data_IF_369212969255
#
_entry.id   IF_369212969255
#
_cell.length_a   1.000
_cell.length_b   1.000
_cell.length_c   1.000
_cell.angle_alpha   90.00
_cell.angle_beta   90.00
_cell.angle_gamma   90.00
#
_symmetry.space_group_name_H-M   'P 1'
#
loop_
_entity.id
_entity.type
_entity.pdbx_description
1 polymer ?
#
# COMPACT_ATOMS: atom_id res chain seq x y z
N UNK A 1 37.30 16.91 29.66
CA UNK A 1 35.77 16.80 28.63
C UNK A 1 35.70 15.09 29.10
N UNK A 2 34.87 14.79 29.90
CA UNK A 2 35.13 12.65 30.50
C UNK A 2 34.28 12.03 29.41
N UNK A 3 34.26 11.09 29.49
CA UNK A 3 34.06 9.90 28.24
C UNK A 3 32.30 9.79 28.20
N UNK A 4 31.54 10.31 29.33
CA UNK A 4 30.17 10.07 29.66
C UNK A 4 29.17 11.00 29.37
N UNK A 5 29.45 12.19 28.48
CA UNK A 5 28.45 13.23 28.08
C UNK A 5 27.82 12.78 26.65
N UNK A 6 26.28 12.24 27.17
CA UNK A 6 25.59 12.03 26.30
C UNK A 6 24.57 13.13 25.42
N UNK A 7 25.24 13.55 24.58
CA UNK A 7 24.60 15.17 23.65
C UNK A 7 23.63 14.59 22.89
N UNK A 8 22.24 15.09 22.90
CA UNK A 8 21.41 14.88 21.84
C UNK A 8 21.09 16.37 20.88
N UNK A 9 21.41 15.80 19.45
CA UNK A 9 21.26 16.53 18.45
C UNK A 9 20.32 16.77 17.84
N UNK A 10 19.61 17.81 17.61
CA UNK A 10 18.29 17.81 16.37
C UNK A 10 18.69 19.06 15.55
N UNK A 11 17.40 18.90 14.49
CA UNK A 11 17.95 19.75 13.07
C UNK A 11 16.50 20.14 12.60
N UNK A 12 16.73 21.85 12.59
CA UNK A 12 15.69 22.55 12.24
C UNK A 12 16.16 22.93 10.46
N UNK A 13 15.25 23.05 9.86
CA UNK A 13 15.36 23.04 8.39
C UNK A 13 14.60 24.50 7.57
N UNK A 14 15.26 25.67 7.84
CA UNK A 14 13.99 26.88 7.28
C UNK A 14 14.64 27.24 6.06
N UNK A 15 12.94 27.50 5.12
CA UNK A 15 13.31 28.18 4.14
C UNK A 15 13.62 29.30 3.83
N UNK A 16 13.72 30.09 3.48
CA UNK A 16 13.63 31.60 2.54
C UNK A 16 12.22 31.51 2.25
N UNK A 17 11.25 30.68 2.23
CA UNK A 17 9.90 31.08 1.97
C UNK A 17 9.15 30.34 3.05
N UNK A 18 9.67 30.87 4.50
CA UNK A 18 9.04 30.69 5.93
C UNK A 18 8.41 28.92 5.80
N UNK A 19 9.34 28.60 5.18
CA UNK A 19 8.49 26.67 5.82
C UNK A 19 9.47 26.44 6.64
N UNK A 20 9.04 26.20 7.57
CA UNK A 20 10.05 25.21 9.02
C UNK A 20 9.78 23.98 8.89
N UNK A 21 11.01 23.17 9.05
CA UNK A 21 10.70 21.71 9.28
C UNK A 21 11.57 20.92 10.05
N UNK A 22 11.08 20.32 11.38
CA UNK A 22 12.10 20.01 12.78
C UNK A 22 12.10 18.72 12.70
N UNK A 23 13.27 17.99 13.03
CA UNK A 23 13.72 16.74 13.38
C UNK A 23 13.85 16.93 14.93
N UNK A 24 13.45 16.97 15.90
CA UNK A 24 13.55 17.32 17.29
C UNK A 24 14.64 16.87 17.90
N UNK A 25 15.02 15.50 17.61
CA UNK A 25 16.07 14.31 18.21
C UNK A 25 16.89 13.46 17.02
N UNK A 26 18.02 13.39 17.09
CA UNK A 26 18.55 12.20 16.41
C UNK A 26 18.82 10.91 17.06
N UNK A 27 18.03 9.82 16.82
CA UNK A 27 17.94 8.82 18.34
C UNK A 27 19.27 7.85 18.11
N UNK A 28 19.95 7.11 18.80
CA UNK A 28 21.16 6.64 18.46
C UNK A 28 20.76 4.87 17.61
N UNK A 29 19.17 4.56 17.73
CA UNK A 29 18.53 3.46 17.25
C UNK A 29 18.51 3.76 15.60
N UNK A 30 18.49 4.65 15.17
CA UNK A 30 18.25 5.15 13.68
C UNK A 30 19.63 6.07 12.84
N UNK A 31 20.88 5.57 13.88
CA UNK A 31 22.09 6.08 13.04
C UNK A 31 22.17 5.81 11.73
N UNK A 32 21.86 4.60 11.34
CA UNK A 32 22.04 4.04 10.06
C UNK A 32 21.09 4.85 9.23
N UNK A 33 20.26 5.69 9.11
CA UNK A 33 18.86 5.95 8.85
C UNK A 33 18.97 8.06 8.74
N UNK A 34 19.86 8.37 8.84
CA UNK A 34 19.76 10.00 9.52
C UNK A 34 20.11 10.71 8.02
N UNK A 35 21.17 9.66 7.38
CA UNK A 35 21.20 10.65 5.90
C UNK A 35 19.47 10.64 5.16
N UNK A 36 19.02 9.41 5.66
CA UNK A 36 17.45 9.58 5.15
C UNK A 36 16.52 10.49 5.81
N UNK A 37 16.91 10.58 7.08
CA UNK A 37 16.05 11.36 7.81
C UNK A 37 15.96 13.06 7.12
N UNK A 38 17.09 13.23 6.94
CA UNK A 38 17.88 14.39 6.56
C UNK A 38 16.95 14.63 5.15
N UNK A 39 17.66 14.10 4.27
CA UNK A 39 17.41 13.99 3.37
C UNK A 39 15.59 14.16 2.82
N UNK A 40 15.14 13.64 3.16
CA UNK A 40 13.23 14.19 3.15
C UNK A 40 12.97 14.96 3.93
N UNK A 41 13.58 15.65 5.02
CA UNK A 41 13.23 16.50 6.16
C UNK A 41 13.76 17.79 4.72
N UNK A 42 14.64 17.95 3.94
CA UNK A 42 15.02 18.85 2.94
C UNK A 42 14.25 19.02 1.99
N UNK A 43 13.78 17.77 1.15
CA UNK A 43 13.20 17.65 0.23
C UNK A 43 11.82 18.22 0.54
N UNK A 44 11.40 17.86 1.68
CA UNK A 44 10.17 18.03 2.18
C UNK A 44 9.80 19.90 2.11
N UNK A 45 10.87 20.28 2.56
CA UNK A 45 10.80 21.81 2.75
C UNK A 45 11.29 22.56 1.64
N UNK A 46 11.58 21.87 0.38
CA UNK A 46 11.97 22.76 -0.63
C UNK A 46 11.02 22.25 -1.92
N UNK A 47 10.17 21.30 -2.09
CA UNK A 47 9.54 20.64 -2.47
C UNK A 47 8.32 21.67 -2.93
N UNK A 48 8.02 22.20 -3.50
CA UNK A 48 6.46 23.04 -4.09
C UNK A 48 5.43 22.96 -4.23
N UNK A 49 5.85 21.85 -5.42
CA UNK A 49 4.72 20.93 -5.56
C UNK A 49 4.51 19.82 -5.26
N UNK A 50 3.30 19.10 -4.22
CA UNK A 50 2.72 17.76 -4.44
C UNK A 50 2.79 17.18 -5.31
N UNK A 51 3.71 15.84 -5.01
CA UNK A 51 2.74 14.68 -6.18
C UNK A 51 1.70 14.70 -6.16
N UNK A 52 1.14 14.59 -7.19
CA UNK A 52 -0.71 13.45 -7.89
C UNK A 52 -0.54 12.13 -7.54
N UNK A 53 -1.17 11.67 -6.96
CA UNK A 53 -1.60 10.50 -6.80
C UNK A 53 -2.56 9.83 -7.52
N UNK A 54 -2.88 9.27 -8.43
CA UNK A 54 -4.38 8.71 -8.97
C UNK A 54 -4.17 7.53 -8.66
N UNK A 55 -5.56 7.23 -7.48
CA UNK A 55 -6.23 6.26 -6.68
C UNK A 55 -7.41 5.05 -8.13
N UNK A 56 -7.22 4.67 -8.66
CA UNK A 56 -8.22 3.60 -9.34
C UNK A 56 -8.14 2.36 -8.44
N UNK A 57 -9.57 2.30 -7.87
CA UNK A 57 -9.91 1.02 -7.24
C UNK A 57 -11.32 0.69 -7.53
N UNK A 58 -11.40 -1.13 -7.11
CA UNK A 58 -12.64 -1.23 -7.45
C UNK A 58 -13.53 -1.16 -5.85
N UNK A 59 -12.52 -1.23 -5.15
CA UNK A 59 -12.41 -1.25 -3.39
C UNK A 59 -13.15 0.81 -2.80
N UNK A 60 -13.86 0.23 -1.93
CA UNK A 60 -14.39 2.13 -1.87
C UNK A 60 -13.03 2.44 -0.53
N UNK A 61 -12.08 2.10 -1.31
CA UNK A 61 -10.40 3.03 -0.87
C UNK A 61 -10.76 4.10 -0.27
N UNK A 62 -11.05 5.12 -0.90
CA UNK A 62 -11.36 6.40 -1.08
C UNK A 62 -12.42 6.95 0.16
N UNK A 63 -12.84 5.98 0.91
CA UNK A 63 -14.00 6.17 1.73
C UNK A 63 -15.22 6.55 0.91
N UNK A 64 -16.49 7.33 1.65
CA UNK A 64 -18.02 7.31 0.79
C UNK A 64 -17.55 9.07 0.61
N UNK A 65 -18.01 9.27 -0.52
CA UNK A 65 -18.09 10.95 -1.28
C UNK A 65 -19.49 11.17 -0.70
N UNK A 66 -19.76 11.87 -0.15
CA UNK A 66 -21.07 12.26 0.68
C UNK A 66 -21.28 13.73 1.08
N UNK A 67 -22.17 14.35 0.25
CA UNK A 67 -22.42 15.58 0.30
C UNK A 67 -22.92 16.16 2.03
N UNK A 68 -22.40 16.92 2.24
CA UNK A 68 -22.82 17.57 3.97
C UNK A 68 -23.94 17.09 4.00
N UNK A 69 -25.04 17.39 3.31
CA UNK A 69 -26.69 17.74 3.37
C UNK A 69 -27.32 15.98 3.50
N UNK A 70 -26.49 14.96 2.31
CA UNK A 70 -26.01 13.37 2.51
C UNK A 70 -25.80 12.94 3.82
N UNK A 71 -24.70 13.04 4.32
CA UNK A 71 -24.20 13.08 5.53
C UNK A 71 -25.12 13.54 6.85
N UNK A 72 -25.85 14.61 6.66
CA UNK A 72 -26.50 15.05 7.52
C UNK A 72 -27.62 13.69 7.90
N UNK A 73 -28.41 13.48 6.47
CA UNK A 73 -29.22 12.20 6.44
C UNK A 73 -28.99 11.25 6.63
N UNK A 74 -27.89 10.87 6.92
CA UNK A 74 -27.40 9.37 7.31
C UNK A 74 -27.11 9.51 8.27
N UNK A 75 -26.54 10.22 9.15
CA UNK A 75 -26.46 10.60 10.57
C UNK A 75 -28.15 10.47 11.43
N UNK A 76 -29.30 10.95 10.83
CA UNK A 76 -30.41 10.92 11.17
C UNK A 76 -31.52 9.58 10.89
N UNK A 77 -30.45 8.87 9.81
CA UNK A 77 -30.71 6.97 9.93
C UNK A 77 -29.71 6.43 10.67
N UNK A 78 -28.89 6.96 11.81
CA UNK A 78 -27.83 6.66 13.01
C UNK A 78 -26.73 5.65 11.95
N UNK A 79 -26.41 6.03 10.56
CA UNK A 79 -25.50 6.13 9.31
C UNK A 79 -24.57 6.74 9.61
N UNK A 80 -23.33 6.29 9.19
CA UNK A 80 -21.85 7.27 9.16
C UNK A 80 -21.70 6.77 7.91
N UNK A 81 -20.96 7.59 7.07
CA UNK A 81 -20.14 7.47 5.78
C UNK A 81 -18.93 7.04 6.34
N UNK A 82 -18.54 6.12 5.39
CA UNK A 82 -17.01 5.33 5.93
C UNK A 82 -16.04 6.10 5.69
N UNK A 83 -14.94 6.38 6.72
CA UNK A 83 -14.15 6.91 6.64
C UNK A 83 -12.92 6.62 5.04
N UNK A 84 -12.29 7.29 4.30
CA UNK A 84 -11.05 7.00 3.72
C UNK A 84 -10.54 5.71 4.52
N UNK A 85 -9.34 4.74 3.68
CA UNK A 85 -8.81 3.86 4.58
C UNK A 85 -7.40 4.45 5.27
N UNK A 86 -6.96 4.04 6.04
CA UNK A 86 -6.06 4.63 6.73
C UNK A 86 -4.16 5.13 5.75
N UNK A 87 -3.92 4.29 5.12
CA UNK A 87 -2.96 4.87 4.09
C UNK A 87 -3.63 5.61 3.56
N UNK A 88 -4.84 5.84 2.72
CA UNK A 88 -5.01 7.23 2.24
C UNK A 88 -4.86 8.34 2.92
N UNK A 89 -5.41 8.25 3.83
CA UNK A 89 -5.02 9.52 4.50
C UNK A 89 -4.11 10.13 4.99
N UNK A 90 -3.04 8.88 5.08
CA UNK A 90 -1.55 9.14 5.55
C UNK A 90 -1.00 9.99 4.34
N UNK A 91 -1.40 9.66 2.54
CA UNK A 91 -1.12 10.04 1.62
C UNK A 91 -1.19 10.97 1.52
N UNK A 92 -2.65 11.80 1.61
CA UNK A 92 -3.34 13.43 1.83
C UNK A 92 -2.95 13.85 2.04
N UNK A 93 -2.04 13.72 3.80
CA UNK A 93 -0.90 14.38 4.42
C UNK A 93 -0.13 15.41 3.46
N UNK A 94 0.88 14.70 2.57
CA UNK A 94 1.86 14.68 1.97
C UNK A 94 1.61 15.00 0.62
N UNK A 95 0.59 14.11 0.19
CA UNK A 95 0.37 14.42 -1.56
C UNK A 95 -0.88 14.67 -2.02
N UNK A 96 -1.31 15.05 -3.20
CA UNK A 96 -2.45 15.62 -3.71
C UNK A 96 -3.28 14.15 -4.60
N UNK A 97 -4.25 13.66 -3.56
CA UNK A 97 -4.64 12.57 -4.20
C UNK A 97 -5.85 12.49 -4.74
N UNK A 98 -5.82 12.02 -5.77
CA UNK A 98 -6.89 12.02 -6.51
C UNK A 98 -7.38 10.45 -6.86
N UNK A 99 -9.45 10.49 -6.81
CA UNK A 99 -9.70 9.38 -7.47
C UNK A 99 -9.54 9.13 -8.73
N UNK A 100 -9.17 8.14 -9.45
CA UNK A 100 -9.94 7.57 -10.77
C UNK A 100 -10.36 6.68 -11.10
N UNK A 101 -11.57 7.26 -12.53
CA UNK A 101 -12.47 6.17 -12.42
C UNK A 101 -11.86 4.74 -12.58
N UNK A 102 -12.85 3.75 -12.88
CA UNK A 102 -12.54 2.55 -13.26
C UNK A 102 -12.59 1.97 -14.96
N UNK A 103 -13.72 3.22 -15.35
CA UNK A 103 -14.11 3.73 -16.72
C UNK A 103 -13.73 4.72 -17.54
N UNK A 104 -12.30 4.50 -17.97
CA UNK A 104 -11.54 5.77 -18.42
C UNK A 104 -11.14 5.79 -19.62
N UNK A 105 -10.97 6.39 -20.71
CA UNK A 105 -10.04 6.52 -21.60
C UNK A 105 -8.64 7.36 -22.31
N UNK A 106 -8.50 7.92 -20.71
CA UNK A 106 -6.99 8.22 -20.44
C UNK A 106 -6.70 8.72 -19.32
N UNK A 107 -5.66 8.70 -18.89
CA UNK A 107 -5.05 8.92 -17.32
C UNK A 107 -4.32 10.17 -17.42
N UNK A 108 -4.54 11.51 -17.08
CA UNK A 108 -3.73 12.40 -17.15
C UNK A 108 -3.42 12.96 -15.64
N UNK A 109 -2.40 13.60 -15.15
CA UNK A 109 -2.64 14.99 -14.27
C UNK A 109 -2.42 14.35 -13.35
N UNK A 110 -1.26 13.01 -13.33
CA UNK A 110 -1.16 12.12 -11.90
C UNK A 110 -0.08 11.80 -12.24
N UNK A 111 0.96 11.80 -11.55
CA UNK A 111 2.49 11.59 -11.05
C UNK A 111 2.55 10.17 -11.27
N UNK A 112 1.68 9.52 -10.20
CA UNK A 112 1.52 8.05 -10.06
C UNK A 112 0.39 7.62 -9.92
N UNK A 113 0.43 6.26 -10.74
CA UNK A 113 -1.20 5.87 -10.44
C UNK A 113 -0.88 4.74 -9.78
N UNK A 114 -1.78 4.34 -8.91
CA UNK A 114 -2.13 3.60 -7.86
C UNK A 114 -2.95 2.50 -7.95
N UNK A 115 -3.24 1.13 -8.74
CA UNK A 115 -4.44 0.39 -8.99
C UNK A 115 -4.31 -0.13 -7.71
N UNK A 116 -5.43 -0.64 -7.18
CA UNK A 116 -6.12 -1.27 -6.04
C UNK A 116 -7.02 -2.03 -6.12
N UNK A 117 -6.69 -3.45 -6.53
CA UNK A 117 -8.25 -4.58 -6.80
C UNK A 117 -8.73 -4.18 -7.55
N UNK A 118 -8.30 -4.47 -8.91
CA UNK A 118 -8.68 -3.48 -10.04
C UNK A 118 -9.29 -5.00 -10.90
N UNK A 119 -11.02 -4.83 -10.85
CA UNK A 119 -12.03 -5.92 -11.26
C UNK A 119 -12.04 -5.63 -12.11
N UNK A 120 -12.19 -6.60 -13.43
CA UNK A 120 -13.21 -6.70 -14.69
C UNK A 120 -13.09 -4.85 -15.53
N UNK A 121 -12.14 -4.35 -15.66
CA UNK A 121 -11.89 -3.34 -16.23
C UNK A 121 -11.84 -3.38 -17.56
N UNK A 122 -12.51 -2.30 -18.43
CA UNK A 122 -12.83 -2.43 -19.46
C UNK A 122 -11.63 -2.03 -20.60
N UNK A 123 -11.54 -2.59 -22.14
CA UNK A 123 -10.59 -2.58 -22.39
C UNK A 123 -10.24 -1.44 -22.68
N UNK A 124 -11.01 -0.25 -23.00
CA UNK A 124 -10.54 1.08 -23.20
C UNK A 124 -9.66 1.44 -21.73
N UNK A 125 -10.23 1.24 -20.53
CA UNK A 125 -9.32 1.89 -19.03
C UNK A 125 -7.82 0.55 -18.91
N UNK A 126 -7.50 -0.53 -19.61
CA UNK A 126 -6.48 -1.05 -19.68
C UNK A 126 -5.34 -0.53 -20.94
N UNK A 127 -5.99 0.06 -21.98
CA UNK A 127 -5.32 0.75 -22.95
C UNK A 127 -4.55 1.74 -22.35
N UNK A 128 -5.69 2.79 -21.41
CA UNK A 128 -5.21 4.17 -20.71
C UNK A 128 -3.95 3.34 -19.97
N UNK A 129 -4.33 2.53 -19.06
CA UNK A 129 -3.29 1.90 -18.67
C UNK A 129 -2.08 1.84 -18.92
N UNK A 130 -1.89 0.72 -20.12
CA UNK A 130 -0.63 0.77 -21.01
C UNK A 130 0.10 1.96 -21.37
N UNK A 131 -1.02 2.94 -22.13
CA UNK A 131 -0.39 4.23 -22.31
C UNK A 131 -0.09 4.93 -21.37
N UNK A 132 -0.70 5.13 -19.99
CA UNK A 132 0.08 5.83 -19.09
C UNK A 132 1.97 5.20 -18.74
N UNK A 133 1.63 3.86 -18.73
CA UNK A 133 3.18 3.53 -18.40
C UNK A 133 4.30 3.42 -19.44
N UNK A 134 3.31 3.44 -20.75
CA UNK A 134 4.45 3.67 -21.97
C UNK A 134 5.19 5.12 -22.00
N UNK A 135 4.33 6.32 -21.78
CA UNK A 135 4.51 7.74 -20.97
C UNK A 135 5.54 7.71 -20.65
N UNK A 136 6.25 6.86 -20.19
CA UNK A 136 7.52 7.02 -18.52
C UNK A 136 6.16 7.19 -17.27
N UNK A 137 4.93 6.70 -16.96
CA UNK A 137 3.78 7.26 -15.93
C UNK A 137 4.67 6.08 -14.89
N UNK A 138 4.55 6.05 -13.98
CA UNK A 138 4.87 5.22 -12.68
C UNK A 138 3.63 4.51 -11.85
N UNK A 139 3.49 3.39 -12.08
CA UNK A 139 1.81 2.32 -11.27
C UNK A 139 2.71 1.80 -10.47
N UNK A 140 2.27 1.63 -9.39
CA UNK A 140 1.76 0.59 -8.46
C UNK A 140 0.59 -0.01 -8.56
N UNK A 141 0.89 -1.61 -9.04
CA UNK A 141 -0.32 -2.32 -8.90
C UNK A 141 -0.50 -3.21 -7.74
N UNK A 142 -1.39 -3.78 -7.18
CA UNK A 142 -2.09 -4.11 -6.11
C UNK A 142 -3.41 -5.04 -6.13
N UNK A 143 -3.01 -6.23 -7.27
CA UNK A 143 -3.79 -7.48 -7.48
C UNK A 143 -3.73 -8.15 -6.45
N UNK A 144 -4.97 -9.21 -5.99
CA UNK A 144 -5.46 -10.11 -4.99
C UNK A 144 -6.06 -11.49 -5.68
N UNK A 145 -5.25 -12.21 -5.52
CA UNK A 145 -6.24 -13.80 -5.31
C UNK A 145 -8.19 -14.36 -4.81
N UNK A 146 -7.32 -13.37 -3.63
CA UNK A 146 -8.85 -13.80 -2.87
C UNK A 146 -8.49 -12.22 -1.87
N UNK A 147 -9.48 -11.24 -2.51
CA UNK A 147 -9.19 -10.37 -1.49
C UNK A 147 -10.56 -10.21 -0.04
N UNK A 148 -10.23 -10.45 0.85
CA UNK A 148 -10.99 -10.51 2.34
C UNK A 148 -11.62 -9.26 2.84
N UNK A 149 -11.19 -7.97 2.03
CA UNK A 149 -11.87 -6.73 1.86
C UNK A 149 -13.08 -6.73 0.63
N UNK A 150 -13.33 -7.37 -0.16
CA UNK A 150 -14.39 -7.72 -1.44
C UNK A 150 -15.31 -8.49 -0.93
N UNK A 151 -16.30 -7.95 -0.02
CA UNK A 151 -17.54 -8.79 0.88
C UNK A 151 -18.45 -8.66 -0.05
N UNK A 152 -18.80 -9.78 -0.94
CA UNK A 152 -20.21 -10.09 -1.82
C UNK A 152 -21.43 -9.26 -0.87
N UNK A 153 -22.18 -8.23 -1.83
CA UNK A 153 -23.25 -7.71 -1.66
C UNK A 153 -24.42 -8.65 -0.94
N UNK A 154 -24.89 -9.32 -0.02
CA UNK A 154 -25.75 -9.75 -0.04
C UNK A 154 -27.16 -9.54 0.10
N UNK A 155 -27.45 -8.18 -0.48
CA UNK A 155 -28.81 -7.80 -0.71
C UNK A 155 -29.04 -7.74 -1.88
N UNK A 156 -28.28 -8.01 -2.75
CA UNK A 156 -28.29 -8.29 -4.47
C UNK A 156 -28.44 -9.39 -4.75
N UNK A 157 -29.24 -10.26 -5.23
CA UNK A 157 -28.86 -11.94 -6.31
C UNK A 157 -28.14 -11.53 -7.24
N UNK A 158 -26.74 -11.59 -7.23
CA UNK A 158 -25.48 -11.37 -8.24
C UNK A 158 -25.93 -12.13 -9.60
N UNK A 159 -25.96 -11.50 -10.68
CA UNK A 159 -26.37 -12.66 -12.06
C UNK A 159 -24.79 -13.16 -12.24
N UNK A 160 -24.12 -13.30 -11.78
CA UNK A 160 -22.52 -14.16 -11.84
C UNK A 160 -22.35 -14.21 -10.08
N UNK A 161 -21.85 -15.29 -10.01
CA UNK A 161 -20.98 -15.56 -9.06
C UNK A 161 -20.18 -14.46 -8.32
N UNK A 162 -20.07 -13.89 -7.31
CA UNK A 162 -19.34 -12.62 -6.88
C UNK A 162 -18.05 -13.41 -6.59
N UNK A 163 -16.96 -12.97 -7.70
CA UNK A 163 -15.40 -13.28 -7.37
C UNK A 163 -14.98 -12.29 -6.25
N UNK A 164 -13.86 -12.78 -5.14
CA UNK A 164 -13.51 -12.01 -4.65
C UNK A 164 -12.31 -11.90 -4.88
N UNK A 165 -11.54 -12.18 -6.56
CA UNK A 165 -10.14 -11.86 -6.73
C UNK A 165 -9.90 -10.83 -7.78
N UNK A 166 -8.89 -10.14 -8.01
CA UNK A 166 -8.38 -9.50 -9.23
C UNK A 166 -7.57 -9.96 -9.48
N UNK A 167 -7.32 -9.65 -10.91
CA UNK A 167 -6.59 -9.35 -11.84
C UNK A 167 -6.08 -8.63 -13.07
N UNK A 168 -4.49 -8.46 -13.41
CA UNK A 168 -5.08 -7.74 -14.41
C UNK A 168 -3.54 -8.51 -15.45
N UNK A 169 -3.79 -9.40 -15.62
CA UNK A 169 -2.86 -10.46 -16.73
C UNK A 169 -2.84 -10.17 -17.84
N UNK A 170 -3.88 -9.30 -18.59
CA UNK A 170 -3.76 -8.95 -19.97
C UNK A 170 -2.62 -7.83 -19.75
N UNK A 171 -2.72 -7.04 -18.83
CA UNK A 171 -1.07 -6.17 -18.87
C UNK A 171 0.06 -6.90 -18.37
N UNK A 172 0.20 -7.37 -17.64
CA UNK A 172 1.20 -8.29 -16.69
C UNK A 172 1.87 -9.31 -17.77
N UNK A 173 1.02 -10.03 -18.52
CA UNK A 173 1.62 -10.90 -19.25
C UNK A 173 2.25 -10.00 -20.50
N UNK A 174 2.53 -8.88 -20.94
CA UNK A 174 2.69 -7.85 -21.61
C UNK A 174 3.89 -7.13 -21.05
N UNK A 175 4.06 -7.37 -19.90
CA UNK A 175 5.56 -6.57 -18.86
C UNK A 175 5.77 -8.14 -18.51
N UNK A 176 5.96 -9.06 -18.70
CA UNK A 176 6.56 -10.15 -18.52
C UNK A 176 6.08 -10.88 -17.38
N UNK A 177 5.03 -10.64 -16.72
CA UNK A 177 4.95 -11.21 -16.04
C UNK A 177 3.17 -11.68 -15.52
N UNK A 178 2.90 -13.00 -14.74
CA UNK A 178 1.49 -13.09 -14.51
C UNK A 178 1.39 -13.84 -13.42
N UNK A 179 0.19 -13.24 -12.90
CA UNK A 179 -0.94 -13.86 -11.29
C UNK A 179 -0.88 -14.79 -11.54
N UNK A 180 -1.09 -16.28 -11.63
CA UNK A 180 -1.85 -17.74 -11.44
C UNK A 180 -3.35 -17.26 -11.12
N UNK A 181 -4.22 -17.50 -11.10
CA UNK A 181 -5.58 -18.00 -10.67
C UNK A 181 -5.73 -18.71 -9.78
N UNK A 182 -6.57 -18.68 -8.31
CA UNK A 182 -6.52 -19.58 -7.28
C UNK A 182 -5.13 -20.37 -6.77
N UNK A 183 -4.32 -19.66 -6.91
CA UNK A 183 -2.66 -20.16 -6.47
C UNK A 183 -1.82 -18.67 -5.42
N UNK A 184 -1.68 -19.37 -4.35
CA UNK A 184 -1.76 -18.95 -3.11
C UNK A 184 0.05 -19.55 -2.68
N UNK A 185 1.09 -18.35 -2.03
CA UNK A 185 1.91 -19.07 -1.75
C UNK A 185 2.05 -19.32 -0.68
N UNK A 186 2.57 -20.65 -0.02
CA UNK A 186 1.91 -20.93 1.58
C UNK A 186 3.98 -21.34 1.61
N UNK A 187 3.97 -20.42 3.08
CA UNK A 187 5.48 -21.09 3.70
C UNK A 187 5.03 -21.87 5.42
N UNK A 188 5.16 -23.02 5.19
CA UNK A 188 5.17 -23.28 6.97
C UNK A 188 6.10 -22.79 7.79
N UNK A 189 7.31 -22.23 7.36
CA UNK A 189 8.01 -21.35 8.13
C UNK A 189 7.71 -20.56 8.45
N UNK A 190 7.15 -19.55 7.86
CA UNK A 190 6.02 -18.25 7.70
C UNK A 190 4.65 -18.28 8.16
N UNK A 191 4.00 -19.73 8.62
CA UNK A 191 2.38 -20.03 8.76
C UNK A 191 2.65 -19.06 10.32
N UNK A 192 1.39 -18.43 9.75
CA UNK A 192 0.75 -18.11 11.93
C UNK A 192 -0.64 -18.86 11.60
N UNK A 193 -0.87 -19.33 13.04
CA UNK A 193 -2.12 -20.29 13.06
C UNK A 193 -3.13 -19.01 13.20
N UNK A 194 -4.14 -19.32 12.76
CA UNK A 194 -5.61 -18.42 12.97
C UNK A 194 -6.25 -19.89 13.69
N UNK A 195 -6.67 -19.11 14.82
CA UNK A 195 -7.96 -19.72 15.85
C UNK A 195 -9.22 -19.05 15.56
N UNK A 196 -9.90 -19.83 14.50
CA UNK A 196 -11.27 -19.59 14.03
C UNK A 196 -12.11 -20.36 14.79
N UNK A 197 -13.01 -20.52 15.98
CA UNK A 197 -13.85 -21.48 16.34
C UNK A 197 -13.27 -22.68 16.87
N UNK A 198 -13.46 -23.84 16.01
CA UNK A 198 -12.86 -25.09 16.46
C UNK A 198 -12.22 -25.96 15.41
N UNK A 199 -12.20 -25.21 14.52
CA UNK A 199 -11.02 -25.05 12.92
C UNK A 199 -9.40 -24.46 13.19
N UNK A 200 -8.60 -25.11 12.96
CA UNK A 200 -7.34 -23.95 12.43
C UNK A 200 -7.57 -24.05 11.18
N UNK A 201 -7.61 -22.84 10.81
CA UNK A 201 -7.31 -22.61 9.11
C UNK A 201 -6.10 -21.92 8.82
N UNK A 202 -4.76 -22.80 8.47
CA UNK A 202 -3.63 -21.81 8.19
C UNK A 202 -4.08 -21.08 6.92
N UNK A 203 -3.75 -19.25 6.88
CA UNK A 203 -3.84 -18.64 6.13
C UNK A 203 -3.86 -17.01 6.20
N UNK A 204 -2.21 -17.58 6.70
CA UNK A 204 -1.33 -16.28 6.76
C UNK A 204 0.17 -16.17 7.04
N UNK A 205 0.67 -15.82 5.85
CA UNK A 205 2.17 -15.59 5.95
C UNK A 205 2.69 -14.56 6.83
N UNK A 206 3.44 -14.82 7.72
CA UNK A 206 3.93 -13.24 8.82
C UNK A 206 5.28 -13.34 8.27
N UNK A 207 5.83 -12.33 7.38
CA UNK A 207 7.02 -11.93 7.59
C UNK A 207 7.15 -10.93 8.53
N UNK A 208 8.45 -11.35 8.85
CA UNK A 208 9.25 -10.92 10.20
C UNK A 208 10.72 -10.27 9.94
N UNK A 209 11.59 -9.77 10.92
CA UNK A 209 12.81 -9.45 10.70
C UNK A 209 13.93 -10.67 10.96
N UNK A 210 15.24 -10.52 10.42
CA UNK A 210 15.95 -11.53 11.14
C UNK A 210 15.96 -11.67 12.75
N UNK A 211 15.57 -11.11 13.61
CA UNK A 211 15.17 -11.13 15.20
C UNK A 211 13.70 -11.26 15.11
N UNK A 212 13.44 -12.02 16.51
CA UNK A 212 12.42 -12.91 16.80
C UNK A 212 11.86 -14.27 16.92
N UNK A 213 12.50 -14.90 16.88
CA UNK A 213 11.30 -16.60 17.41
C UNK A 213 12.39 -17.64 17.75
N UNK A 214 12.60 -17.82 18.77
CA UNK A 214 13.31 -19.37 19.47
C UNK A 214 12.80 -20.21 18.81
N UNK A 215 11.54 -20.36 17.85
CA UNK A 215 11.36 -21.27 16.82
C UNK A 215 12.13 -21.48 15.33
N UNK A 216 13.34 -20.66 15.33
CA UNK A 216 13.74 -20.25 13.76
C UNK A 216 14.76 -21.32 13.98
N UNK A 217 15.88 -22.08 12.65
CA UNK A 217 16.89 -22.43 12.75
C UNK A 217 17.93 -21.22 12.86
N UNK A 218 18.91 -21.60 13.26
CA UNK A 218 20.61 -20.69 13.29
C UNK A 218 20.77 -20.49 11.73
N UNK A 219 20.69 -19.30 11.55
CA UNK A 219 21.35 -18.39 10.18
C UNK A 219 19.88 -18.17 9.52
N UNK A 220 19.13 -17.60 9.60
CA UNK A 220 17.98 -17.25 8.73
C UNK A 220 17.74 -16.09 8.57
N UNK A 221 17.52 -15.60 7.56
CA UNK A 221 18.54 -14.35 7.21
C UNK A 221 16.82 -13.29 7.00
N UNK A 222 15.86 -13.49 7.67
CA UNK A 222 15.07 -12.42 7.72
C UNK A 222 14.17 -12.37 6.60
N UNK A 223 12.97 -11.78 6.25
CA UNK A 223 12.04 -11.76 5.58
C UNK A 223 12.27 -10.33 4.64
N UNK A 224 13.15 -9.10 5.87
CA UNK A 224 13.30 -7.88 5.02
C UNK A 224 14.45 -7.64 4.61
N UNK A 225 14.59 -6.86 3.85
CA UNK A 225 16.02 -6.03 3.28
C UNK A 225 16.23 -4.94 4.42
N UNK A 226 17.16 -5.53 5.04
CA UNK A 226 18.29 -4.43 6.20
C UNK A 226 18.99 -3.46 5.34
N UNK A 227 18.90 -2.84 4.42
CA UNK A 227 19.77 -2.43 3.69
C UNK A 227 19.08 -1.25 3.36
N UNK A 228 17.28 -1.18 3.28
CA UNK A 228 16.44 -0.58 2.91
C UNK A 228 16.12 0.24 4.09
N UNK A 229 15.73 1.28 3.89
CA UNK A 229 15.22 2.34 5.05
C UNK A 229 13.57 2.31 5.46
N UNK A 230 12.95 1.82 4.12
CA UNK A 230 11.63 1.26 4.14
C UNK A 230 11.26 -0.18 5.16
N UNK A 231 12.02 -0.98 4.66
CA UNK A 231 11.95 -2.13 4.82
C UNK A 231 12.56 -2.83 6.04
N UNK A 232 13.45 -2.11 6.44
CA UNK A 232 14.61 -2.66 7.48
C UNK A 232 14.30 -2.37 8.90
N UNK A 233 13.11 -1.54 8.84
CA UNK A 233 12.34 -1.11 10.47
C UNK A 233 11.27 -1.57 10.24
N UNK A 234 10.64 -2.61 9.73
CA UNK A 234 9.28 -3.46 9.51
C UNK A 234 9.63 -4.49 10.61
N UNK A 235 8.27 -4.25 11.50
CA UNK A 235 8.41 -5.00 12.83
C UNK A 235 7.37 -6.40 12.23
N UNK A 236 6.53 -6.48 11.56
CA UNK A 236 6.17 -7.41 11.06
C UNK A 236 4.99 -7.47 10.08
N UNK A 237 5.00 -8.02 8.78
CA UNK A 237 3.75 -7.78 7.37
C UNK A 237 3.26 -9.12 7.50
N UNK A 238 2.04 -9.22 8.29
CA UNK A 238 1.16 -10.14 7.68
C UNK A 238 0.25 -10.18 6.34
N UNK A 239 0.84 -11.34 5.84
CA UNK A 239 0.06 -11.23 3.73
C UNK A 239 -0.99 -12.61 4.36
N UNK A 240 -2.14 -11.97 4.00
CA UNK A 240 -3.38 -13.66 4.55
C UNK A 240 -3.46 -13.33 2.70
N UNK A 241 -3.73 -14.52 2.48
CA UNK A 241 -3.89 -15.39 1.34
C UNK A 241 -2.98 -14.53 0.21
N UNK A 242 -1.41 -14.97 0.07
CA UNK A 242 -0.07 -14.38 -0.55
C UNK A 242 -0.75 -14.95 -2.09
N UNK A 243 -0.71 -13.50 -3.02
CA UNK A 243 -0.64 -14.79 -4.34
C UNK A 243 0.79 -15.03 -4.82
N UNK A 244 0.65 -15.94 -6.09
CA UNK A 244 1.86 -15.73 -6.52
C UNK A 244 2.38 -14.72 -8.18
N UNK A 245 3.03 -14.19 -8.24
CA UNK A 245 3.41 -13.65 -9.76
C UNK A 245 4.34 -14.20 -10.06
N UNK A 246 4.69 -14.52 -11.07
CA UNK A 246 5.29 -15.27 -12.17
C UNK A 246 5.80 -14.92 -13.13
N UNK A 247 7.50 -14.92 -13.65
CA UNK A 247 7.68 -14.28 -14.58
C UNK A 247 7.71 -15.53 -15.23
N UNK A 248 6.67 -14.96 -17.25
CA UNK A 248 6.64 -15.40 -17.98
C UNK A 248 7.78 -15.04 -19.04
N UNK A 249 7.92 -16.05 -19.31
CA UNK A 249 9.50 -16.19 -20.41
C UNK A 249 8.83 -16.06 -21.50
N UNK A 250 9.60 -15.22 -22.49
CA UNK A 250 9.40 -15.27 -24.07
C UNK A 250 9.14 -16.41 -24.36
#
# INVERSE_FOLDING_TARGET
LTEEENFFFGLVVQTQFGVEKVIPFFSPDRQNFVEYDISYLIDTAITRQKKKIGIMSSLPVMGDDVSPDMAELMRRRNQRPKPPWTFVQHLRRQYEVKTVATDVNDINDVDILLLIHPKDLPEKTLFAIDQFVLKGGRTIVCVDPHCFADKPDRTKMPTRPPSASSNLNLLLRTWGLEMPENMFAGDRSLALPLRRGQDETIGFLGLIPQLDLELRPEGWPGCFNTDNVITAELNQVRVLFAGVLREVAD
#
